data_IF_427063878974
#
_entry.id   IF_427063878974
#
_cell.length_a   1.000
_cell.length_b   1.000
_cell.length_c   1.000
_cell.angle_alpha   90.00
_cell.angle_beta   90.00
_cell.angle_gamma   90.00
#
_symmetry.space_group_name_H-M   'P 1'
#
loop_
_entity.id
_entity.type
_entity.pdbx_description
1 polymer ?
#
# COMPACT_ATOMS: atom_id res chain seq x y z
N UNK A 1 62.62 -28.31 14.85
CA UNK A 1 63.41 -27.92 15.70
C UNK A 1 63.16 -26.70 16.07
N UNK A 2 63.20 -25.71 17.02
CA UNK A 2 63.04 -24.02 17.24
C UNK A 2 64.19 -23.42 17.46
N UNK A 3 64.15 -22.07 17.40
CA UNK A 3 64.89 -21.33 18.54
C UNK A 3 63.90 -19.64 17.90
N UNK A 4 63.86 -19.41 19.45
CA UNK A 4 62.82 -18.07 19.97
C UNK A 4 63.57 -16.54 19.23
N UNK A 5 63.41 -15.88 18.97
CA UNK A 5 64.30 -14.75 18.98
C UNK A 5 63.20 -13.43 19.72
N UNK A 6 63.99 -12.62 20.99
CA UNK A 6 62.92 -12.15 21.81
C UNK A 6 63.01 -10.25 20.87
N UNK A 7 62.16 -9.72 21.71
CA UNK A 7 62.03 -8.47 22.20
C UNK A 7 61.92 -7.17 21.50
N UNK A 8 60.72 -6.43 22.44
CA UNK A 8 60.69 -4.92 22.93
C UNK A 8 60.52 -4.35 21.36
N UNK A 9 59.19 -3.04 21.08
CA UNK A 9 59.20 -1.93 20.80
C UNK A 9 58.10 -1.44 20.82
N UNK A 10 58.17 -0.64 21.90
CA UNK A 10 56.65 0.73 21.46
C UNK A 10 55.34 0.53 22.08
N UNK A 11 55.32 0.88 23.50
CA UNK A 11 53.73 1.67 24.23
C UNK A 11 53.74 2.61 22.88
N UNK A 12 52.48 2.41 21.95
CA UNK A 12 52.11 3.91 21.19
C UNK A 12 50.74 3.59 22.05
N UNK A 13 50.82 5.01 22.61
CA UNK A 13 49.56 5.90 23.36
C UNK A 13 48.55 5.19 23.39
N UNK A 14 47.58 5.06 24.31
CA UNK A 14 46.06 4.60 24.51
C UNK A 14 45.50 6.30 23.63
N UNK A 15 45.02 6.18 22.20
CA UNK A 15 43.51 7.05 22.04
C UNK A 15 42.33 6.69 22.24
N UNK A 16 41.91 6.44 23.25
CA UNK A 16 40.60 6.45 23.49
C UNK A 16 39.34 7.42 22.96
N UNK A 17 38.94 6.53 21.98
CA UNK A 17 37.42 6.79 21.82
C UNK A 17 37.21 6.13 20.76
N UNK A 18 35.49 5.34 21.73
CA UNK A 18 34.50 4.95 21.00
C UNK A 18 33.91 3.45 19.99
N UNK A 19 34.05 2.41 21.24
CA UNK A 19 33.17 1.29 21.00
C UNK A 19 31.77 1.58 19.71
N UNK A 20 32.27 0.80 18.70
CA UNK A 20 30.90 0.91 17.30
C UNK A 20 29.84 0.59 17.76
N UNK A 21 28.51 0.81 17.27
CA UNK A 21 27.48 0.22 16.98
C UNK A 21 26.74 0.01 15.76
N UNK A 22 27.08 -1.46 15.40
CA UNK A 22 25.94 -2.05 14.06
C UNK A 22 24.93 -1.42 13.54
N UNK A 23 25.61 -1.79 12.41
CA UNK A 23 24.58 -1.57 11.19
C UNK A 23 23.71 -1.89 11.59
N UNK A 24 22.48 -1.50 11.79
CA UNK A 24 20.89 -1.74 12.22
C UNK A 24 20.42 -1.71 10.66
N UNK A 25 19.95 -3.06 10.27
CA UNK A 25 19.74 -3.03 8.74
C UNK A 25 17.96 -3.14 9.70
N UNK A 26 17.16 -1.79 9.23
CA UNK A 26 16.02 -1.56 9.96
C UNK A 26 15.40 -2.69 8.83
N UNK A 27 15.15 -3.91 8.81
CA UNK A 27 14.19 -4.43 8.31
C UNK A 27 12.82 -3.94 8.38
N UNK A 28 12.24 -2.79 7.57
CA UNK A 28 11.02 -2.40 7.08
C UNK A 28 9.98 -3.54 7.26
N UNK A 29 9.50 -4.27 8.58
CA UNK A 29 8.65 -5.20 8.61
C UNK A 29 7.05 -4.35 8.14
N UNK A 30 6.47 -4.88 7.04
CA UNK A 30 5.40 -4.24 6.54
C UNK A 30 4.63 -4.52 7.52
N UNK A 31 4.43 -3.58 8.66
CA UNK A 31 3.02 -3.57 9.79
C UNK A 31 2.04 -3.68 8.69
N UNK A 32 1.72 -5.01 7.75
CA UNK A 32 0.53 -5.47 7.56
C UNK A 32 -0.78 -4.94 8.78
N UNK A 33 -1.09 -3.16 8.30
CA UNK A 33 -2.34 -2.98 9.36
C UNK A 33 -3.59 -3.93 8.37
N UNK A 34 -4.23 -4.87 9.56
CA UNK A 34 -4.89 -5.83 9.63
C UNK A 34 -6.04 -4.65 8.53
N UNK A 35 -6.24 -5.44 7.45
CA UNK A 35 -6.79 -4.68 5.89
C UNK A 35 -8.38 -4.31 6.41
N UNK A 36 -8.56 -3.13 6.67
CA UNK A 36 -9.80 -2.90 6.88
C UNK A 36 -10.87 -2.59 5.77
N UNK A 37 -10.20 -3.20 4.79
CA UNK A 37 -11.21 -3.71 3.22
C UNK A 37 -11.92 -4.96 3.94
N UNK A 38 -12.92 -4.94 3.59
CA UNK A 38 -13.35 -6.16 3.37
C UNK A 38 -13.26 -7.06 2.63
N UNK A 39 -13.08 -8.16 2.21
CA UNK A 39 -12.62 -9.14 1.02
C UNK A 39 -13.79 -9.36 0.17
N UNK A 40 -14.78 -9.37 0.74
CA UNK A 40 -16.23 -9.31 -0.51
C UNK A 40 -17.16 -8.42 0.45
N UNK A 41 -17.91 -8.50 -0.86
CA UNK A 41 -19.81 -7.75 -0.88
C UNK A 41 -21.05 -8.71 -0.85
N UNK A 42 -21.78 -9.16 0.01
CA UNK A 42 -22.69 -10.23 -0.54
C UNK A 42 -23.65 -9.09 -0.90
N UNK A 43 -24.38 -9.80 -2.34
CA UNK A 43 -25.51 -8.75 -2.94
C UNK A 43 -27.14 -9.30 -2.93
N UNK A 44 -28.23 -8.46 -2.69
CA UNK A 44 -29.45 -8.88 -2.71
C UNK A 44 -29.71 -10.11 -3.05
N UNK A 45 -29.23 -10.41 -4.28
CA UNK A 45 -29.22 -11.20 -5.76
C UNK A 45 -28.90 -12.85 -4.22
N UNK A 46 -28.27 -12.53 -3.27
CA UNK A 46 -26.85 -13.71 -2.66
C UNK A 46 -25.97 -14.06 -3.50
N UNK A 47 -25.57 -13.22 -4.58
CA UNK A 47 -24.00 -12.96 -5.44
C UNK A 47 -22.92 -12.65 -4.40
N UNK A 48 -21.79 -13.24 -4.20
CA UNK A 48 -20.73 -12.74 -3.54
C UNK A 48 -19.85 -12.08 -4.86
N UNK A 49 -19.07 -10.71 -4.46
CA UNK A 49 -18.29 -10.02 -5.39
C UNK A 49 -16.89 -9.84 -4.20
N UNK A 50 -16.09 -10.06 -5.03
CA UNK A 50 -14.32 -9.69 -4.48
C UNK A 50 -13.88 -9.04 -4.35
N UNK A 51 -13.86 -8.08 -3.26
CA UNK A 51 -13.19 -6.70 -3.21
C UNK A 51 -11.56 -6.43 -2.97
N UNK A 52 -10.91 -8.02 -2.70
CA UNK A 52 -10.14 -8.43 -1.92
C UNK A 52 -9.12 -8.61 -3.89
N UNK A 53 -9.97 -9.23 -4.52
CA UNK A 53 -9.21 -9.44 -5.82
C UNK A 53 -9.15 -8.20 -6.98
N UNK A 54 -10.33 -7.69 -6.84
CA UNK A 54 -10.59 -6.25 -7.36
C UNK A 54 -9.23 -5.17 -6.93
N UNK A 55 -9.12 -5.46 -6.09
CA UNK A 55 -7.92 -4.27 -4.98
C UNK A 55 -6.56 -4.99 -5.82
N UNK A 56 -6.48 -5.93 -5.47
CA UNK A 56 -5.38 -6.77 -6.09
C UNK A 56 -5.10 -6.99 -7.66
N UNK A 57 -6.25 -6.57 -8.45
CA UNK A 57 -6.06 -6.25 -9.76
C UNK A 57 -5.73 -5.12 -10.39
N UNK A 58 -6.45 -3.73 -9.77
CA UNK A 58 -5.77 -2.64 -9.66
C UNK A 58 -4.76 -1.92 -8.92
N UNK A 59 -4.09 -2.79 -8.11
CA UNK A 59 -3.16 -2.19 -7.52
C UNK A 59 -3.28 -1.34 -6.36
N UNK A 60 -4.54 -0.67 -5.47
CA UNK A 60 -4.64 0.10 -4.65
C UNK A 60 -6.71 0.24 -4.77
N UNK A 61 -6.79 0.14 -3.22
CA UNK A 61 -8.18 0.61 -3.07
C UNK A 61 -8.59 1.47 -3.47
N UNK A 62 -7.75 2.89 -3.57
CA UNK A 62 -8.08 3.99 -4.62
C UNK A 62 -8.39 4.05 -5.63
N UNK A 63 -7.51 3.16 -6.49
CA UNK A 63 -7.82 2.63 -7.76
C UNK A 63 -8.79 1.97 -8.19
N UNK A 64 -9.27 1.25 -7.39
CA UNK A 64 -10.18 0.42 -7.60
C UNK A 64 -11.42 1.21 -7.66
N UNK A 65 -11.35 1.89 -6.59
CA UNK A 65 -12.69 3.12 -6.43
C UNK A 65 -12.83 3.75 -7.32
N UNK A 66 -11.93 4.32 -8.00
CA UNK A 66 -11.80 5.04 -9.05
C UNK A 66 -12.26 4.47 -10.65
N UNK A 67 -11.58 2.90 -10.61
CA UNK A 67 -12.48 2.48 -11.63
C UNK A 67 -13.81 2.39 -11.81
N UNK A 68 -14.38 1.31 -10.78
CA UNK A 68 -15.50 1.38 -10.35
C UNK A 68 -16.35 2.55 -10.18
N UNK A 69 -16.14 3.65 -9.74
CA UNK A 69 -16.63 4.74 -9.89
C UNK A 69 -17.07 5.53 -11.42
N UNK A 70 -15.50 5.27 -12.98
CA UNK A 70 -15.68 5.30 -13.78
C UNK A 70 -16.55 4.61 -14.61
N UNK A 71 -16.47 3.12 -14.07
CA UNK A 71 -17.47 2.31 -14.99
C UNK A 71 -19.29 2.68 -14.78
N UNK A 72 -19.79 2.89 -13.96
CA UNK A 72 -20.77 3.53 -13.16
C UNK A 72 -20.96 4.86 -13.96
N UNK A 73 -20.17 5.85 -14.37
CA UNK A 73 -20.74 7.01 -14.92
C UNK A 73 -20.43 6.88 -16.13
N UNK A 74 -19.55 5.89 -16.85
CA UNK A 74 -19.96 5.50 -18.31
C UNK A 74 -21.50 4.76 -18.73
N UNK A 75 -22.21 3.64 -17.72
CA UNK A 75 -22.99 3.11 -17.74
C UNK A 75 -23.94 4.73 -18.01
N UNK A 76 -24.31 5.38 -16.52
CA UNK A 76 -25.01 6.74 -16.62
C UNK A 76 -24.84 7.25 -18.33
N UNK A 77 -24.05 7.99 -18.58
CA UNK A 77 -23.22 8.52 -19.87
C UNK A 77 -24.08 7.62 -20.97
N UNK A 78 -24.15 6.72 -21.33
CA UNK A 78 -25.04 6.11 -22.23
C UNK A 78 -26.48 5.51 -21.79
N UNK A 79 -27.07 6.50 -20.83
CA UNK A 79 -28.44 6.51 -21.07
C UNK A 79 -28.81 5.52 -19.81
N UNK A 80 -27.85 4.84 -19.19
CA UNK A 80 -28.06 3.87 -18.00
C UNK A 80 -28.56 2.84 -18.27
N UNK A 81 -28.95 1.63 -17.38
CA UNK A 81 -29.62 0.31 -17.42
C UNK A 81 -30.75 -0.08 -18.75
N UNK A 82 -31.74 1.49 -18.25
CA UNK A 82 -32.96 1.46 -19.38
C UNK A 82 -32.62 1.01 -20.71
N UNK A 83 -31.30 1.72 -21.59
CA UNK A 83 -30.78 1.63 -22.21
C UNK A 83 -29.96 0.20 -23.06
N UNK A 84 -29.88 -0.62 -22.28
CA UNK A 84 -29.02 -1.77 -22.31
C UNK A 84 -30.31 -2.82 -22.27
N UNK A 85 -29.58 -3.60 -23.89
CA UNK A 85 -30.28 -4.97 -24.21
C UNK A 85 -31.18 -5.94 -22.46
N UNK A 86 -29.89 -5.84 -22.02
CA UNK A 86 -30.00 -6.97 -20.82
C UNK A 86 -30.38 -6.18 -19.26
N UNK A 87 -31.33 -5.12 -19.36
CA UNK A 87 -31.63 -4.74 -18.30
C UNK A 87 -31.29 -5.12 -17.03
N UNK A 88 -32.05 -6.66 -16.90
CA UNK A 88 -31.97 -7.00 -15.53
C UNK A 88 -30.17 -7.33 -15.40
N UNK A 89 -29.59 -7.42 -15.71
CA UNK A 89 -28.18 -7.65 -15.95
C UNK A 89 -27.06 -6.96 -15.39
N UNK A 90 -27.75 -5.74 -15.94
CA UNK A 90 -27.21 -4.28 -15.62
C UNK A 90 -27.55 -3.59 -14.44
N UNK A 91 -28.89 -3.98 -14.09
CA UNK A 91 -29.76 -3.45 -12.63
C UNK A 91 -28.44 -4.11 -11.63
N UNK A 92 -28.75 -5.10 -12.00
CA UNK A 92 -27.89 -6.17 -10.67
C UNK A 92 -26.14 -5.74 -10.37
N UNK A 93 -25.50 -6.13 -12.15
CA UNK A 93 -24.49 -4.94 -11.92
C UNK A 93 -24.14 -3.36 -11.50
N UNK A 94 -25.05 -2.75 -11.79
CA UNK A 94 -25.16 -1.47 -10.91
C UNK A 94 -25.10 -1.68 -9.29
N UNK A 95 -26.02 -2.79 -9.30
CA UNK A 95 -26.05 -2.74 -7.33
C UNK A 95 -24.47 -3.25 -6.81
N UNK A 96 -24.14 -4.29 -7.96
CA UNK A 96 -23.11 -5.19 -7.09
C UNK A 96 -21.51 -3.31 -7.26
N UNK A 97 -21.73 -2.97 -8.01
CA UNK A 97 -20.58 -1.44 -8.49
C UNK A 97 -20.67 -0.67 -6.93
N UNK A 98 -21.98 -0.13 -7.07
CA UNK A 98 -22.38 0.77 -6.02
C UNK A 98 -21.90 0.01 -4.07
N UNK A 99 -22.39 -1.12 -3.95
CA UNK A 99 -22.03 -1.82 -2.69
C UNK A 99 -20.12 -1.77 -2.66
N UNK A 100 -19.14 -2.27 -3.97
CA UNK A 100 -18.29 -2.46 -4.08
C UNK A 100 -17.98 -0.73 -3.96
N UNK A 101 -18.45 0.54 -4.44
CA UNK A 101 -17.80 1.86 -3.88
C UNK A 101 -17.89 2.18 -2.59
N UNK A 102 -19.15 1.81 -2.35
CA UNK A 102 -19.13 1.96 -0.43
C UNK A 102 -17.87 0.92 0.56
N UNK A 103 -17.70 -0.03 0.14
CA UNK A 103 -16.46 -1.06 0.71
C UNK A 103 -15.43 -0.14 0.58
N UNK A 104 -14.76 0.39 -0.84
CA UNK A 104 -13.48 0.91 -1.00
C UNK A 104 -13.52 2.32 -0.57
N UNK A 105 -14.82 3.10 -0.53
CA UNK A 105 -14.36 4.19 0.63
C UNK A 105 -14.28 3.91 1.69
N UNK A 106 -14.39 3.19 2.14
CA UNK A 106 -14.44 2.81 3.76
C UNK A 106 -13.05 2.15 3.63
N UNK A 107 -12.23 1.63 3.10
CA UNK A 107 -10.74 1.22 2.77
C UNK A 107 -9.87 2.73 2.42
N UNK A 108 -10.28 3.48 1.85
CA UNK A 108 -9.15 4.38 1.20
C UNK A 108 -9.16 5.33 2.17
N UNK A 109 -10.42 5.46 2.69
CA UNK A 109 -10.49 6.61 3.86
C UNK A 109 -9.45 6.57 4.85
N UNK A 110 -8.77 4.84 5.71
CA UNK A 110 -7.71 3.95 6.46
C UNK A 110 -6.86 4.40 5.89
N UNK A 111 -6.13 4.53 4.50
CA UNK A 111 -4.91 4.59 3.77
C UNK A 111 -3.71 5.71 4.40
N UNK A 112 -2.94 4.70 5.09
CA UNK A 112 -1.95 5.79 5.78
C UNK A 112 -1.06 7.10 4.38
N UNK A 113 -1.86 8.05 5.07
CA UNK A 113 -1.70 9.38 3.70
C UNK A 113 0.21 9.02 4.14
N UNK A 114 0.75 9.27 2.84
CA UNK A 114 2.73 9.15 2.79
C UNK A 114 2.81 10.81 2.95
N UNK A 115 2.51 11.31 3.98
CA UNK A 115 3.12 12.24 4.30
C UNK A 115 4.17 12.53 4.63
N UNK A 116 5.33 11.93 4.04
CA UNK A 116 6.59 12.23 3.91
C UNK A 116 7.70 12.84 2.58
N UNK A 117 6.77 14.35 2.44
CA UNK A 117 7.07 14.99 1.83
C UNK A 117 8.54 15.89 2.40
N UNK A 118 9.78 15.20 2.97
CA UNK A 118 10.78 15.86 3.66
C UNK A 118 11.39 16.68 2.30
N UNK A 119 10.91 17.94 2.09
CA UNK A 119 11.97 19.03 1.72
C UNK A 119 12.81 19.57 2.54
N UNK A 120 14.35 19.06 2.24
CA UNK A 120 15.31 19.78 3.06
C UNK A 120 16.76 19.61 2.10
N UNK A 121 16.44 20.51 0.86
CA UNK A 121 17.16 21.13 0.01
C UNK A 121 17.70 21.95 0.04
N UNK A 122 18.72 22.10 1.50
CA UNK A 122 19.75 23.61 2.04
C UNK A 122 21.30 23.58 0.84
N UNK A 123 20.72 24.07 -0.22
CA UNK A 123 21.46 24.86 -1.21
C UNK A 123 22.68 25.95 -0.98
N UNK A 124 23.75 26.02 -0.56
CA UNK A 124 24.93 26.62 -1.29
C UNK A 124 24.59 28.48 0.02
N UNK A 125 25.55 28.75 0.93
CA UNK A 125 27.07 28.67 0.73
C UNK A 125 27.35 30.40 0.20
N UNK A 126 27.55 31.16 1.10
CA UNK A 126 28.70 32.62 1.07
C UNK A 126 29.31 32.66 2.48
#
# INVERSE_FOLDING_TARGET
MPINSRSLGRVSALVPRLIPPTFALLLATPAHAESTCPDFVILPSGSVFNIAKLIADTGSPEAALRKVRGALDQIAANGGCPKSVRRAVCDETMAVARKAVVALEACAAHAPQADGVEKDGRSASK
#
